data_IF_907141197563
#
_entry.id   IF_907141197563
#
_cell.length_a   1.000
_cell.length_b   1.000
_cell.length_c   1.000
_cell.angle_alpha   90.00
_cell.angle_beta   90.00
_cell.angle_gamma   90.00
#
_symmetry.space_group_name_H-M   'P 1'
#
loop_
_entity.id
_entity.type
_entity.pdbx_description
1 polymer ?
#
# COMPACT_ATOMS: atom_id res chain seq x y z
N UNK A 1 -62.17 -8.80 17.11
CA UNK A 1 -60.99 -8.63 17.68
C UNK A 1 -60.59 -8.52 19.56
N UNK A 2 -60.28 -9.69 20.06
CA UNK A 2 -60.19 -10.07 21.80
C UNK A 2 -59.07 -9.36 21.52
N UNK A 3 -59.33 -7.93 22.36
CA UNK A 3 -58.48 -6.84 22.60
C UNK A 3 -57.29 -7.27 24.57
N UNK A 4 -57.99 -8.44 24.90
CA UNK A 4 -57.00 -9.26 25.83
C UNK A 4 -55.68 -9.69 25.49
N UNK A 5 -55.15 -9.86 24.27
CA UNK A 5 -54.05 -10.50 24.20
C UNK A 5 -53.48 -9.92 22.78
N UNK A 6 -53.56 -8.78 22.55
CA UNK A 6 -52.79 -7.83 21.68
C UNK A 6 -51.88 -6.73 22.44
N UNK A 7 -51.70 -6.92 23.71
CA UNK A 7 -50.52 -6.53 24.20
C UNK A 7 -49.11 -6.27 23.83
N UNK A 8 -48.69 -6.95 22.95
CA UNK A 8 -47.36 -6.52 22.20
C UNK A 8 -47.14 -5.75 20.85
N UNK A 9 -48.15 -5.95 20.08
CA UNK A 9 -48.24 -4.89 19.19
C UNK A 9 -47.78 -3.46 18.93
N UNK A 10 -47.11 -3.38 17.66
CA UNK A 10 -45.91 -2.36 17.81
C UNK A 10 -44.56 -2.33 18.57
N UNK A 11 -44.07 -3.07 19.29
CA UNK A 11 -43.32 -3.83 19.87
C UNK A 11 -41.90 -4.10 18.99
N UNK A 12 -41.00 -3.78 19.56
CA UNK A 12 -39.71 -3.48 18.46
C UNK A 12 -38.81 -4.67 19.20
N UNK A 13 -38.39 -6.03 18.27
CA UNK A 13 -37.24 -6.45 18.83
C UNK A 13 -36.23 -6.31 17.90
N UNK A 14 -35.50 -5.95 17.65
CA UNK A 14 -34.73 -5.92 17.27
C UNK A 14 -34.49 -5.19 15.51
N UNK A 15 -34.36 -5.86 14.50
CA UNK A 15 -34.63 -5.74 13.41
C UNK A 15 -36.32 -5.87 12.89
N UNK A 16 -37.29 -6.43 13.98
CA UNK A 16 -38.99 -6.95 13.64
C UNK A 16 -39.49 -5.84 14.57
N UNK A 17 -40.77 -5.99 14.16
CA UNK A 17 -41.63 -5.19 14.49
C UNK A 17 -43.00 -6.26 14.75
N UNK A 18 -43.65 -6.50 15.90
CA UNK A 18 -44.65 -6.99 15.93
C UNK A 18 -45.84 -6.27 15.49
N UNK A 19 -46.74 -7.07 14.27
CA UNK A 19 -47.83 -6.47 13.32
C UNK A 19 -48.82 -6.61 13.73
N UNK A 20 -48.89 -8.62 14.22
CA UNK A 20 -50.19 -8.44 14.34
C UNK A 20 -50.44 -10.21 15.52
N UNK A 21 -51.00 -10.59 16.54
CA UNK A 21 -51.77 -11.95 16.75
C UNK A 21 -51.49 -12.73 15.66
N UNK A 22 -51.20 -14.06 15.81
CA UNK A 22 -51.49 -15.15 15.12
C UNK A 22 -52.79 -16.08 16.00
N UNK A 23 -54.10 -15.66 15.14
CA UNK A 23 -55.21 -16.33 16.22
C UNK A 23 -55.14 -17.78 15.85
N UNK A 24 -55.00 -17.76 14.54
CA UNK A 24 -54.72 -19.72 14.38
C UNK A 24 -54.35 -20.79 15.08
N UNK A 25 -53.29 -19.88 16.24
CA UNK A 25 -52.03 -20.48 16.88
C UNK A 25 -53.13 -20.73 18.59
N UNK A 26 -54.14 -20.18 18.35
CA UNK A 26 -54.58 -20.17 19.77
C UNK A 26 -55.28 -21.81 20.98
N UNK A 27 -54.05 -22.21 21.00
CA UNK A 27 -55.07 -23.43 21.34
C UNK A 27 -55.02 -23.25 23.11
N UNK A 28 -55.97 -23.58 23.73
CA UNK A 28 -55.96 -24.03 25.06
C UNK A 28 -55.11 -25.32 25.83
N UNK A 29 -53.95 -24.91 26.86
CA UNK A 29 -53.48 -26.04 27.34
C UNK A 29 -53.95 -26.08 28.53
N UNK A 30 -53.42 -26.96 29.49
CA UNK A 30 -53.17 -26.89 30.83
C UNK A 30 -52.60 -26.25 31.62
N UNK A 31 -51.38 -25.13 31.15
CA UNK A 31 -50.58 -24.30 31.72
C UNK A 31 -50.77 -22.80 31.19
N UNK A 32 -52.02 -23.09 30.46
CA UNK A 32 -52.62 -21.62 29.66
C UNK A 32 -52.34 -21.54 28.48
N UNK A 33 -52.82 -20.20 27.85
CA UNK A 33 -52.60 -19.90 26.01
C UNK A 33 -51.02 -19.25 25.81
N UNK A 34 -50.74 -20.56 24.48
CA UNK A 34 -49.57 -20.18 23.92
C UNK A 34 -49.31 -19.27 23.27
N UNK A 35 -49.90 -17.40 22.85
CA UNK A 35 -49.58 -16.94 22.09
C UNK A 35 -48.20 -16.64 20.66
N UNK A 36 -48.91 -16.53 19.55
CA UNK A 36 -47.95 -16.43 18.71
C UNK A 36 -47.86 -15.02 17.95
N UNK A 37 -47.13 -14.26 17.44
CA UNK A 37 -47.11 -12.74 16.78
C UNK A 37 -46.64 -13.33 15.40
N UNK A 38 -46.88 -12.06 14.81
CA UNK A 38 -46.57 -11.90 13.10
C UNK A 38 -45.92 -10.72 13.28
N UNK A 39 -44.49 -10.97 12.86
CA UNK A 39 -43.64 -9.63 12.83
C UNK A 39 -43.18 -9.73 11.27
N UNK A 40 -43.06 -8.58 10.89
CA UNK A 40 -42.40 -7.99 10.03
C UNK A 40 -40.87 -7.36 10.20
N UNK A 41 -39.82 -7.17 9.36
CA UNK A 41 -38.92 -6.92 9.17
C UNK A 41 -38.65 -5.53 8.84
N UNK A 42 -38.54 -4.48 9.68
CA UNK A 42 -38.52 -2.75 8.96
C UNK A 42 -38.02 -2.81 7.84
N UNK A 43 -36.90 -3.40 7.23
CA UNK A 43 -35.99 -2.83 6.51
C UNK A 43 -36.92 -3.56 5.09
N UNK A 44 -36.41 -5.26 5.10
CA UNK A 44 -37.13 -6.31 4.13
C UNK A 44 -38.31 -6.20 3.68
N UNK A 45 -39.17 -5.76 5.15
CA UNK A 45 -40.65 -6.53 4.90
C UNK A 45 -41.21 -7.80 5.37
N UNK A 46 -39.90 -9.00 4.82
CA UNK A 46 -40.04 -10.75 5.61
C UNK A 46 -40.99 -10.52 6.69
N UNK A 47 -41.58 -11.48 6.30
CA UNK A 47 -43.02 -11.83 7.89
C UNK A 47 -42.48 -13.12 8.13
N UNK A 48 -42.48 -13.16 10.00
CA UNK A 48 -42.14 -14.48 10.31
C UNK A 48 -43.49 -14.76 11.35
N UNK A 49 -43.55 -15.49 11.91
CA UNK A 49 -44.43 -16.45 13.72
C UNK A 49 -43.29 -16.45 14.57
N UNK A 50 -43.84 -15.90 15.48
CA UNK A 50 -42.46 -16.07 16.99
C UNK A 50 -43.55 -16.47 17.70
N UNK A 51 -42.98 -17.51 18.45
CA UNK A 51 -44.00 -17.62 19.98
C UNK A 51 -43.84 -16.28 21.41
N UNK A 52 -44.56 -16.13 21.75
CA UNK A 52 -43.97 -14.49 22.81
C UNK A 52 -43.15 -14.79 23.92
N UNK A 53 -42.90 -16.30 24.31
CA UNK A 53 -41.55 -16.40 24.87
C UNK A 53 -40.20 -16.23 24.38
N UNK A 54 -40.35 -16.26 22.78
CA UNK A 54 -38.80 -16.32 22.07
C UNK A 54 -39.05 -15.25 21.38
N UNK A 55 -39.55 -14.20 21.49
CA UNK A 55 -39.56 -12.53 21.41
C UNK A 55 -38.03 -11.79 21.66
N UNK A 56 -37.55 -11.63 23.05
CA UNK A 56 -36.74 -11.25 23.70
C UNK A 56 -35.08 -11.74 22.69
N UNK A 57 -35.38 -13.32 22.16
CA UNK A 57 -34.42 -14.06 21.68
C UNK A 57 -34.04 -13.21 20.16
N UNK A 58 -34.72 -12.36 19.77
CA UNK A 58 -34.73 -11.39 18.36
C UNK A 58 -33.74 -10.37 18.56
N UNK A 59 -33.15 -10.91 17.35
CA UNK A 59 -31.47 -9.76 17.16
C UNK A 59 -32.14 -9.40 15.66
N UNK A 60 -31.02 -8.91 14.84
CA UNK A 60 -30.90 -9.11 13.24
C UNK A 60 -32.10 -9.86 12.47
N UNK A 61 -32.43 -9.04 11.28
CA UNK A 61 -33.14 -9.88 10.27
C UNK A 61 -32.17 -10.87 9.35
N UNK A 62 -32.09 -12.15 9.41
CA UNK A 62 -30.90 -13.02 9.02
C UNK A 62 -30.84 -12.84 7.62
N UNK A 63 -32.03 -11.97 6.65
CA UNK A 63 -32.35 -11.52 5.69
C UNK A 63 -31.76 -10.32 4.96
N UNK A 64 -31.44 -9.55 6.07
CA UNK A 64 -31.25 -8.25 5.75
C UNK A 64 -29.73 -8.63 6.26
N UNK A 65 -29.37 -8.80 7.20
CA UNK A 65 -28.00 -9.18 7.70
C UNK A 65 -26.79 -9.99 6.65
N UNK A 66 -27.45 -10.57 5.96
CA UNK A 66 -26.96 -10.86 4.90
C UNK A 66 -26.74 -10.45 3.14
N UNK A 67 -27.31 -9.44 3.12
CA UNK A 67 -27.54 -8.30 2.11
C UNK A 67 -26.80 -7.11 2.56
N UNK A 68 -27.13 -6.57 3.33
CA UNK A 68 -26.50 -5.17 3.68
C UNK A 68 -25.18 -5.65 4.70
N UNK A 69 -23.81 -5.18 4.30
CA UNK A 69 -22.70 -5.19 4.95
C UNK A 69 -22.38 -3.92 5.63
N UNK A 70 -22.68 -2.82 5.37
CA UNK A 70 -22.65 -1.38 5.79
C UNK A 70 -22.18 -1.10 7.43
N UNK A 71 -21.49 -0.65 7.52
CA UNK A 71 -20.90 -0.78 9.13
C UNK A 71 -20.23 -2.15 10.06
N UNK A 72 -20.39 -3.58 8.97
CA UNK A 72 -19.89 -4.34 9.75
C UNK A 72 -18.41 -4.64 9.79
N UNK A 73 -17.77 -5.31 10.83
CA UNK A 73 -16.52 -5.65 10.87
C UNK A 73 -16.38 -7.27 10.03
N UNK A 74 -14.80 -7.43 9.40
CA UNK A 74 -15.07 -8.63 9.52
C UNK A 74 -13.44 -9.03 9.57
N UNK A 75 -12.79 -9.01 10.55
CA UNK A 75 -11.27 -9.15 11.35
C UNK A 75 -11.01 -7.67 11.22
N UNK A 76 -9.96 -7.15 10.24
CA UNK A 76 -9.73 -5.92 11.12
C UNK A 76 -10.09 -5.08 9.65
N UNK A 77 -10.69 -5.22 8.70
CA UNK A 77 -11.79 -4.67 8.07
C UNK A 77 -13.14 -3.87 8.21
N UNK A 78 -13.49 -2.58 8.12
CA UNK A 78 -14.97 -2.08 8.68
C UNK A 78 -15.02 -2.09 7.50
N UNK A 79 -16.92 -2.26 6.91
CA UNK A 79 -17.33 -1.95 5.43
C UNK A 79 -18.02 -0.86 5.32
N UNK A 80 -17.91 -0.04 4.34
CA UNK A 80 -18.24 1.20 4.15
C UNK A 80 -19.10 1.68 3.37
N UNK A 81 -18.81 0.46 2.31
CA UNK A 81 -20.50 0.79 1.27
C UNK A 81 -19.85 -0.22 0.30
N UNK A 82 -21.56 -0.51 -0.46
CA UNK A 82 -21.43 -1.06 -1.72
C UNK A 82 -20.59 -0.51 -2.65
N UNK A 83 -19.86 -1.62 -3.71
CA UNK A 83 -19.15 -1.28 -4.80
C UNK A 83 -19.72 -2.16 -5.76
N UNK A 84 -20.52 -2.27 -6.02
CA UNK A 84 -21.54 -3.18 -7.40
C UNK A 84 -21.48 -4.41 -7.20
N UNK A 85 -21.26 -4.82 -8.41
CA UNK A 85 -20.65 -6.14 -8.68
C UNK A 85 -19.53 -6.16 -9.07
N UNK A 86 -19.14 -7.52 -8.77
CA UNK A 86 -18.00 -8.33 -10.03
C UNK A 86 -18.40 -8.75 -11.37
N UNK A 87 -18.19 -8.68 -12.25
CA UNK A 87 -18.65 -8.73 -13.75
C UNK A 87 -17.81 -9.64 -14.40
N UNK A 88 -16.09 -9.55 -14.16
CA UNK A 88 -15.23 -10.30 -14.72
C UNK A 88 -15.40 -11.98 -15.53
N UNK A 89 -15.97 -12.69 -14.41
CA UNK A 89 -16.39 -14.07 -14.27
C UNK A 89 -17.14 -14.70 -13.62
N UNK A 90 -18.17 -15.45 -14.18
CA UNK A 90 -18.97 -16.21 -13.92
C UNK A 90 -20.82 -15.23 -12.98
N UNK A 91 -21.28 -16.13 -12.28
CA UNK A 91 -22.47 -15.23 -11.60
C UNK A 91 -22.10 -14.10 -11.17
N UNK A 92 -22.62 -13.03 -11.27
CA UNK A 92 -22.65 -11.35 -10.21
C UNK A 92 -22.14 -11.79 -8.98
N UNK A 93 -21.47 -11.54 -8.79
CA UNK A 93 -20.63 -11.42 -7.13
C UNK A 93 -20.50 -9.82 -6.51
N UNK A 94 -21.52 -9.59 -5.20
CA UNK A 94 -21.50 -8.25 -4.72
C UNK A 94 -20.27 -7.84 -4.18
N UNK A 95 -19.62 -6.68 -4.55
CA UNK A 95 -18.17 -6.58 -4.21
C UNK A 95 -18.56 -5.30 -2.95
N UNK A 96 -18.06 -4.88 -2.14
CA UNK A 96 -18.13 -3.81 -0.96
C UNK A 96 -16.53 -3.00 -0.89
N UNK A 97 -16.61 -1.76 -0.30
CA UNK A 97 -15.80 -0.92 0.12
C UNK A 97 -15.37 -1.01 1.31
N UNK A 98 -14.32 -1.55 1.61
CA UNK A 98 -13.82 -1.78 3.10
C UNK A 98 -12.44 -1.40 3.58
N UNK A 99 -12.42 -0.47 4.31
CA UNK A 99 -11.32 -0.06 5.51
C UNK A 99 -10.78 -1.16 6.72
N UNK A 100 -9.22 -1.13 6.17
CA UNK A 100 -9.08 -2.00 7.42
C UNK A 100 -7.74 -0.87 8.17
N UNK A 101 -8.16 -1.43 9.36
CA UNK A 101 -7.31 -0.92 10.16
C UNK A 101 -5.78 0.06 10.49
N UNK A 102 -5.39 -0.63 9.20
CA UNK A 102 -3.91 0.01 8.67
C UNK A 102 -3.94 1.31 8.00
N UNK A 103 -5.45 1.63 7.75
CA UNK A 103 -6.31 2.58 6.70
C UNK A 103 -6.40 2.36 5.54
N UNK A 104 -5.76 1.09 5.13
CA UNK A 104 -6.13 0.87 3.48
C UNK A 104 -7.61 0.72 3.36
N UNK A 105 -8.07 1.28 1.86
CA UNK A 105 -9.84 1.30 1.61
C UNK A 105 -9.31 0.36 0.50
N UNK A 106 -10.58 -0.18 0.11
CA UNK A 106 -10.14 -1.72 -1.25
C UNK A 106 -11.35 -2.33 -1.45
N UNK A 107 -11.98 -2.30 -2.30
CA UNK A 107 -12.92 -3.51 -2.33
C UNK A 107 -12.50 -5.00 -2.15
N UNK A 108 -13.36 -5.63 -1.46
CA UNK A 108 -13.84 -6.89 -1.53
C UNK A 108 -14.93 -7.73 -1.93
N UNK A 109 -14.86 -8.85 -1.73
CA UNK A 109 -16.17 -9.73 -2.34
C UNK A 109 -17.09 -10.46 -1.19
N UNK A 110 -18.14 -9.77 -1.14
CA UNK A 110 -19.36 -10.21 -0.36
C UNK A 110 -18.86 -11.75 -0.10
N UNK A 111 -19.26 -13.21 -0.67
CA UNK A 111 -18.80 -14.27 -0.67
C UNK A 111 -17.59 -14.28 0.81
N UNK A 112 -16.70 -13.75 0.48
CA UNK A 112 -15.28 -14.17 1.16
C UNK A 112 -15.17 -13.52 1.97
N UNK A 113 -15.92 -12.32 2.16
CA UNK A 113 -15.87 -11.74 3.84
C UNK A 113 -16.77 -12.95 4.65
N UNK A 114 -17.58 -13.21 4.07
CA UNK A 114 -19.14 -13.48 5.08
C UNK A 114 -18.70 -15.07 5.05
N UNK A 115 -17.27 -16.05 4.38
CA UNK A 115 -17.20 -17.21 4.39
C UNK A 115 -15.54 -17.04 5.86
N UNK A 116 -15.31 -15.44 5.92
CA UNK A 116 -14.19 -15.27 6.42
C UNK A 116 -12.65 -15.64 5.93
N UNK A 117 -12.62 -15.93 4.82
CA UNK A 117 -11.40 -16.01 3.66
C UNK A 117 -10.70 -14.69 4.02
N UNK A 118 -11.58 -14.14 4.24
CA UNK A 118 -10.97 -11.96 4.07
C UNK A 118 -10.69 -11.55 5.61
N UNK A 119 -10.04 -11.25 6.15
CA UNK A 119 -10.04 -10.72 7.52
C UNK A 119 -8.76 -9.92 7.96
N UNK A 120 -8.23 -9.33 6.49
CA UNK A 120 -7.31 -7.81 6.75
C UNK A 120 -7.18 -7.47 4.91
N UNK A 121 -6.51 -6.30 4.72
CA UNK A 121 -6.25 -5.76 3.52
C UNK A 121 -4.88 -6.62 2.85
N UNK A 122 -4.34 -7.73 3.77
CA UNK A 122 -3.77 -8.82 2.70
C UNK A 122 -1.81 -7.57 2.84
N UNK A 123 -1.99 -6.36 3.23
CA UNK A 123 -0.67 -5.79 3.08
C UNK A 123 0.08 -5.61 4.75
N UNK A 124 -1.20 -5.90 5.70
CA UNK A 124 -0.83 -5.61 7.30
C UNK A 124 0.58 -6.83 7.58
N UNK A 125 0.28 -7.81 6.52
CA UNK A 125 1.51 -8.97 7.08
C UNK A 125 2.31 -9.17 5.96
N UNK A 126 2.68 -8.17 4.88
CA UNK A 126 4.26 -8.01 4.44
C UNK A 126 5.16 -7.63 4.81
N UNK A 127 5.98 -8.02 5.17
CA UNK A 127 7.37 -7.68 5.49
C UNK A 127 7.53 -6.27 4.72
N UNK A 128 7.84 -4.94 5.34
CA UNK A 128 8.39 -3.51 5.08
C UNK A 128 9.50 -3.11 4.91
N UNK A 129 10.32 -2.67 4.39
CA UNK A 129 11.47 -1.83 4.70
C UNK A 129 12.55 -2.74 4.88
N UNK A 130 13.15 -2.62 6.08
CA UNK A 130 14.25 -4.01 6.00
C UNK A 130 14.26 -4.96 6.60
N UNK A 131 12.90 -5.63 7.08
CA UNK A 131 12.22 -6.64 6.65
C UNK A 131 11.57 -7.09 5.39
N UNK A 132 11.43 -6.75 4.61
CA UNK A 132 11.46 -7.42 3.37
C UNK A 132 12.71 -8.55 2.59
N UNK A 133 12.19 -9.52 1.99
CA UNK A 133 13.47 -10.29 1.68
C UNK A 133 14.55 -9.70 0.39
N UNK A 134 13.61 -8.70 -0.64
CA UNK A 134 14.64 -8.07 -1.39
C UNK A 134 14.77 -6.07 -1.05
N UNK A 135 14.80 -6.34 0.26
CA UNK A 135 15.33 -4.74 0.84
C UNK A 135 16.88 -4.89 1.08
N UNK A 136 17.75 -3.98 0.30
CA UNK A 136 18.70 -3.54 0.43
C UNK A 136 19.09 -2.49 0.66
N UNK A 137 20.06 -2.08 1.99
CA UNK A 137 20.37 -0.78 2.43
C UNK A 137 21.02 -0.07 1.44
N UNK A 138 21.66 -0.87 0.59
CA UNK A 138 22.53 0.02 -0.93
C UNK A 138 21.60 -0.05 -2.27
N UNK A 139 20.02 -0.38 -2.15
CA UNK A 139 19.52 0.00 -3.07
C UNK A 139 19.15 1.21 -3.52
N UNK A 140 20.03 1.83 -5.07
CA UNK A 140 18.90 2.75 -5.65
C UNK A 140 18.98 3.84 -5.69
N UNK A 141 18.06 4.66 -4.48
CA UNK A 141 18.02 5.90 -3.80
C UNK A 141 19.51 6.21 -3.85
N UNK A 142 20.44 6.06 -3.69
CA UNK A 142 21.86 6.64 -3.73
C UNK A 142 22.26 6.12 -4.91
N UNK A 143 21.76 5.52 -6.13
CA UNK A 143 22.48 5.82 -7.25
C UNK A 143 22.18 7.02 -8.25
N UNK A 144 22.33 8.24 -7.31
CA UNK A 144 21.54 9.62 -8.14
C UNK A 144 22.22 9.90 -9.10
N UNK A 145 22.88 9.15 -10.19
CA UNK A 145 23.68 9.11 -11.17
C UNK A 145 22.53 9.75 -12.24
N UNK A 146 21.65 9.15 -12.52
CA UNK A 146 20.42 9.88 -13.25
C UNK A 146 19.68 10.80 -12.74
N UNK A 147 19.92 11.41 -11.51
CA UNK A 147 18.87 12.22 -10.90
C UNK A 147 19.25 13.86 -11.66
N UNK A 148 18.54 14.84 -11.56
CA UNK A 148 18.78 16.16 -11.88
C UNK A 148 20.16 16.39 -11.00
N UNK A 149 19.79 16.55 -9.75
CA UNK A 149 20.77 16.71 -9.00
C UNK A 149 22.39 16.69 -9.62
N UNK A 150 22.39 15.25 -9.79
CA UNK A 150 23.96 14.85 -10.42
C UNK A 150 23.93 15.51 -11.65
N UNK A 151 23.13 15.84 -12.17
CA UNK A 151 23.05 16.50 -14.15
C UNK A 151 23.59 18.33 -13.73
N UNK A 152 23.11 18.90 -12.92
CA UNK A 152 23.71 19.88 -12.15
C UNK A 152 25.38 19.83 -11.86
N UNK A 153 25.15 18.83 -10.83
CA UNK A 153 26.45 18.49 -10.39
C UNK A 153 27.44 18.72 -10.94
N UNK A 154 27.11 17.51 -12.41
CA UNK A 154 28.46 17.47 -13.73
C UNK A 154 28.41 19.06 -14.29
N UNK A 155 27.46 19.52 -14.66
CA UNK A 155 27.45 20.52 -15.48
C UNK A 155 28.58 21.98 -14.45
N UNK A 156 28.16 21.29 -13.33
CA UNK A 156 29.32 22.68 -12.75
C UNK A 156 30.55 22.12 -12.68
N UNK A 157 30.98 21.26 -12.66
CA UNK A 157 32.49 21.00 -12.62
C UNK A 157 32.62 20.53 -14.59
N UNK A 158 32.01 20.81 -15.41
CA UNK A 158 32.49 20.68 -16.86
C UNK A 158 32.46 22.30 -16.92
N UNK A 159 31.51 22.87 -16.36
CA UNK A 159 31.66 24.16 -16.84
C UNK A 159 32.88 24.79 -16.33
N UNK A 160 33.51 24.57 -14.89
CA UNK A 160 34.82 25.18 -14.39
C UNK A 160 35.93 24.94 -14.81
N UNK A 161 35.75 23.77 -15.78
CA UNK A 161 36.85 23.15 -16.03
C UNK A 161 36.77 23.35 -18.00
N UNK A 162 36.16 24.11 -17.97
CA UNK A 162 35.98 24.80 -19.88
C UNK A 162 35.20 23.33 -20.76
N UNK A 163 34.36 22.78 -19.94
CA UNK A 163 34.36 21.59 -21.02
C UNK A 163 35.51 20.88 -21.32
N UNK A 164 36.50 20.56 -20.69
CA UNK A 164 37.98 20.22 -21.24
C UNK A 164 38.18 19.19 -19.98
N UNK A 165 38.68 17.82 -20.53
CA UNK A 165 39.79 17.14 -19.67
C UNK A 165 41.01 17.62 -19.05
N UNK A 166 40.68 17.96 -18.07
CA UNK A 166 41.80 18.62 -17.08
C UNK A 166 43.31 18.37 -17.26
N UNK A 167 43.66 17.22 -17.80
CA UNK A 167 44.53 16.33 -18.10
C UNK A 167 45.54 16.67 -19.52
N UNK A 168 44.30 16.20 -20.48
CA UNK A 168 44.92 16.30 -22.01
C UNK A 168 44.03 17.77 -22.69
N UNK A 169 42.90 18.24 -22.38
CA UNK A 169 41.94 19.20 -23.33
C UNK A 169 41.39 18.59 -24.03
N UNK A 170 40.93 17.19 -24.15
CA UNK A 170 40.32 16.72 -24.91
C UNK A 170 38.87 16.82 -24.23
N UNK A 171 37.76 17.51 -25.25
CA UNK A 171 36.19 17.36 -25.45
C UNK A 171 35.88 16.36 -25.46
N UNK A 172 36.12 15.00 -25.65
CA UNK A 172 35.21 13.99 -26.16
C UNK A 172 35.11 13.06 -25.04
N UNK A 173 33.14 12.89 -24.94
CA UNK A 173 32.93 11.94 -23.85
C UNK A 173 33.99 12.21 -22.31
N UNK A 174 33.17 13.32 -21.92
CA UNK A 174 33.44 13.87 -20.77
C UNK A 174 32.55 13.53 -19.81
N UNK A 175 33.33 13.12 -18.54
CA UNK A 175 33.24 12.50 -16.80
C UNK A 175 33.60 13.18 -16.12
N UNK A 176 32.13 13.65 -14.97
CA UNK A 176 32.77 13.92 -13.53
C UNK A 176 33.23 13.14 -12.55
N UNK A 177 34.46 12.80 -12.78
CA UNK A 177 35.19 11.76 -11.84
C UNK A 177 35.61 12.21 -10.90
N UNK A 178 34.81 12.09 -9.46
CA UNK A 178 34.82 12.07 -7.84
C UNK A 178 36.53 11.85 -7.61
N UNK A 179 36.76 12.76 -6.77
CA UNK A 179 38.24 12.68 -5.96
C UNK A 179 38.36 11.17 -5.01
N UNK A 180 37.16 11.80 -4.24
CA UNK A 180 36.76 11.16 -3.47
C UNK A 180 35.80 10.25 -3.51
N UNK A 181 35.95 8.58 -3.79
CA UNK A 181 34.97 7.66 -4.26
C UNK A 181 33.35 7.72 -3.57
N UNK A 182 32.38 7.75 -4.44
CA UNK A 182 30.99 7.77 -4.34
C UNK A 182 31.06 7.01 -3.17
N UNK A 183 30.78 5.77 -2.85
CA UNK A 183 30.82 4.47 -2.28
C UNK A 183 31.10 5.08 -0.89
N UNK A 184 32.23 5.86 -0.13
CA UNK A 184 32.60 5.58 0.63
C UNK A 184 32.85 7.64 1.32
N UNK A 185 32.15 8.17 0.48
CA UNK A 185 32.37 10.12 0.71
C UNK A 185 31.14 10.83 0.04
N UNK A 186 29.83 9.94 0.60
CA UNK A 186 28.38 10.66 0.72
C UNK A 186 28.16 12.05 0.82
N UNK A 187 28.75 12.56 1.53
CA UNK A 187 28.70 13.83 1.97
C UNK A 187 29.28 14.76 0.58
N UNK A 188 30.24 14.09 -0.05
CA UNK A 188 30.85 15.17 -1.40
C UNK A 188 30.47 14.65 -2.57
N UNK A 189 29.33 13.73 -2.75
CA UNK A 189 28.92 13.32 -3.95
C UNK A 189 28.50 14.39 -5.50
N UNK A 190 27.61 15.85 -4.48
CA UNK A 190 27.64 16.82 -4.99
C UNK A 190 28.31 18.17 -4.95
N UNK A 191 29.13 18.23 -4.12
CA UNK A 191 30.50 18.44 -4.14
C UNK A 191 30.86 19.14 -5.28
N UNK A 192 30.93 20.02 -6.45
CA UNK A 192 32.15 20.19 -6.90
C UNK A 192 33.48 20.26 -7.17
N UNK A 193 34.15 20.70 -5.94
CA UNK A 193 35.36 20.68 -5.23
C UNK A 193 35.72 18.86 -4.66
N UNK A 194 35.04 18.11 -5.10
CA UNK A 194 35.25 17.05 -4.85
C UNK A 194 35.21 15.46 -6.32
N UNK A 195 35.43 16.57 -7.39
CA UNK A 195 35.26 15.88 -8.75
C UNK A 195 35.85 16.85 -9.31
N UNK A 196 36.61 16.84 -10.99
CA UNK A 196 37.33 17.00 -12.11
C UNK A 196 37.13 16.43 -13.26
N UNK A 197 36.81 17.31 -14.14
CA UNK A 197 36.51 16.84 -15.73
C UNK A 197 37.70 15.43 -16.12
N UNK A 198 37.36 14.38 -16.29
CA UNK A 198 37.92 13.67 -17.36
C UNK A 198 37.32 12.95 -18.81
N UNK A 199 38.35 12.65 -19.87
CA UNK A 199 37.88 11.97 -20.78
C UNK A 199 37.83 10.71 -20.74
N UNK A 200 36.63 9.94 -20.70
CA UNK A 200 36.16 8.26 -20.72
C UNK A 200 36.06 8.09 -22.43
N UNK A 201 36.93 8.05 -23.35
CA UNK A 201 36.82 8.01 -24.93
C UNK A 201 37.96 6.64 -24.54
N UNK A 202 37.95 5.68 -25.59
CA UNK A 202 39.03 4.50 -25.62
C UNK A 202 40.46 5.10 -25.19
N UNK A 203 41.13 4.71 -24.20
CA UNK A 203 42.52 5.03 -23.78
C UNK A 203 42.63 6.01 -23.47
N UNK A 204 41.49 7.21 -22.72
CA UNK A 204 41.37 8.27 -21.96
C UNK A 204 41.90 8.51 -20.43
N UNK A 205 41.46 9.33 -20.27
CA UNK A 205 42.16 9.47 -18.65
C UNK A 205 41.52 9.19 -17.37
N UNK A 206 40.32 9.26 -18.01
CA UNK A 206 39.34 8.89 -16.77
C UNK A 206 39.58 7.10 -16.47
N UNK A 207 39.44 6.18 -18.08
CA UNK A 207 39.78 4.88 -17.70
C UNK A 207 40.99 4.50 -17.40
N UNK A 208 42.52 5.38 -17.84
CA UNK A 208 43.62 5.48 -17.21
C UNK A 208 43.43 5.35 -15.99
N UNK A 209 43.12 6.47 -15.58
CA UNK A 209 43.03 6.26 -13.79
C UNK A 209 42.27 5.23 -12.96
N UNK A 210 40.98 4.66 -13.47
CA UNK A 210 40.39 3.24 -13.07
C UNK A 210 41.59 2.03 -13.41
N UNK A 211 42.12 2.42 -14.38
CA UNK A 211 43.12 0.60 -15.16
C UNK A 211 43.95 1.26 -13.88
N UNK A 212 44.80 2.38 -13.14
CA UNK A 212 45.84 2.42 -12.02
C UNK A 212 45.03 1.90 -10.96
N UNK A 213 44.05 2.57 -10.46
CA UNK A 213 43.57 2.43 -9.15
C UNK A 213 42.30 1.74 -8.61
N UNK A 214 41.87 1.23 -9.70
CA UNK A 214 40.16 0.25 -10.12
C UNK A 214 39.61 1.13 -9.66
N UNK A 215 37.67 0.95 -9.56
CA UNK A 215 36.66 1.59 -9.74
C UNK A 215 36.40 1.77 -7.87
N UNK A 216 36.99 1.47 -7.35
CA UNK A 216 36.20 1.53 -5.94
C UNK A 216 37.58 2.29 -5.03
N UNK A 217 37.03 2.79 -3.83
CA UNK A 217 37.63 3.40 -2.50
C UNK A 217 38.93 4.80 -3.56
N UNK A 218 38.97 5.50 -4.18
CA UNK A 218 40.08 5.77 -4.81
C UNK A 218 39.80 7.37 -4.13
N UNK A 219 40.68 7.71 -3.88
CA UNK A 219 41.05 9.02 -3.10
C UNK A 219 41.66 10.27 -3.76
N UNK A 220 41.51 11.31 -3.23
CA UNK A 220 41.67 12.46 -3.98
C UNK A 220 43.74 12.51 -4.33
N UNK A 221 44.39 11.91 -2.80
CA UNK A 221 45.70 11.55 -3.47
C UNK A 221 46.16 10.82 -4.04
N UNK A 222 45.35 9.66 -4.64
CA UNK A 222 45.12 9.09 -5.59
C UNK A 222 45.38 9.79 -6.94
N UNK A 223 44.40 10.31 -7.03
CA UNK A 223 44.24 11.46 -8.14
C UNK A 223 45.11 12.34 -8.15
N UNK A 224 45.93 12.99 -7.32
CA UNK A 224 47.07 14.03 -7.50
C UNK A 224 47.99 13.38 -7.84
N UNK A 225 48.23 12.24 -7.28
CA UNK A 225 49.67 11.62 -7.61
C UNK A 225 49.55 11.80 -9.05
N UNK A 226 48.48 11.18 -9.69
CA UNK A 226 48.01 10.38 -10.99
C UNK A 226 48.07 11.37 -12.44
N UNK A 227 47.80 12.91 -11.84
CA UNK A 227 47.64 14.67 -12.45
C UNK A 227 48.99 14.77 -12.44
N UNK A 228 49.31 14.60 -11.56
CA UNK A 228 51.31 14.82 -11.64
C UNK A 228 52.17 14.05 -12.49
N UNK A 229 52.19 12.79 -12.74
CA UNK A 229 53.18 11.71 -13.27
C UNK A 229 52.45 12.45 -14.66
N UNK A 230 51.35 12.17 -15.46
CA UNK A 230 50.45 12.68 -16.47
C UNK A 230 50.68 14.36 -16.99
N UNK A 231 50.78 15.30 -16.24
CA UNK A 231 51.34 16.35 -16.25
C UNK A 231 52.98 16.20 -16.90
N UNK A 232 53.75 16.11 -15.95
CA UNK A 232 55.00 15.34 -16.57
C UNK A 232 55.86 14.76 -18.04
N UNK A 233 54.61 13.92 -18.41
CA UNK A 233 54.83 13.07 -19.21
C UNK A 233 54.64 13.69 -20.71
N UNK A 234 53.32 14.42 -20.42
CA UNK A 234 52.71 15.60 -21.43
C UNK A 234 54.16 16.92 -21.82
N UNK A 235 54.39 17.13 -21.14
CA UNK A 235 55.87 18.43 -21.00
C UNK A 235 56.80 17.78 -21.49
N UNK A 236 57.09 16.83 -21.59
CA UNK A 236 58.43 15.90 -22.17
C UNK A 236 58.09 15.17 -23.85
N UNK A 237 56.95 15.64 -24.49
CA UNK A 237 56.43 15.28 -25.46
C UNK A 237 56.62 17.04 -26.47
#
# INVERSE_FOLDING_TARGET
>A
MNKKYNRRINEIYGDWIVIDLDESRLKPKMTGIHLHYILECQKCKKRRIVAANDLSKLTKCQKCNRTDLTNQTFGKITILKNDGYDLRYGPKRPKWIGKCECGIEKSYLQDLLLRGDIKSCGQCSRPKGEQHHNYNPLSDRYNRRDSTEYKVFAKQVFKRDNYKCIICGSSKKLNAHHLNGWHWYPQGRFDPNNAVTLCGHKNGCHMTFHKMYGNKLNTKIQFDKFLYFQKNRLRKK
#
